data_IF_114790354080
#
_entry.id   IF_114790354080
#
_cell.length_a   1.000
_cell.length_b   1.000
_cell.length_c   1.000
_cell.angle_alpha   90.00
_cell.angle_beta   90.00
_cell.angle_gamma   90.00
#
_symmetry.space_group_name_H-M   'P 1'
#
loop_
_entity.id
_entity.type
_entity.pdbx_description
1 polymer ?
#
# COMPACT_ATOMS: atom_id res chain seq x y z
N UNK A 1 21.97 -40.51 20.84
CA UNK A 1 21.63 -40.83 19.76
C UNK A 1 20.57 -39.53 19.49
N UNK A 2 19.54 -39.81 19.52
CA UNK A 2 18.72 -38.42 18.88
C UNK A 2 18.60 -37.49 19.04
N UNK A 3 19.92 -36.98 20.21
CA UNK A 3 19.86 -35.73 21.04
C UNK A 3 20.28 -34.70 19.15
N UNK A 4 21.12 -35.16 18.88
CA UNK A 4 21.63 -34.52 18.39
C UNK A 4 20.56 -34.00 16.97
N UNK A 5 19.61 -34.20 16.84
CA UNK A 5 18.76 -33.73 15.92
C UNK A 5 18.09 -32.47 16.70
N UNK A 6 18.08 -32.32 17.91
CA UNK A 6 17.01 -31.15 18.56
C UNK A 6 18.27 -29.88 18.30
N UNK A 7 19.09 -29.79 17.87
CA UNK A 7 20.31 -28.93 17.83
C UNK A 7 20.10 -28.20 16.12
N UNK A 8 19.84 -28.99 15.62
CA UNK A 8 19.91 -28.45 14.34
C UNK A 8 18.14 -27.54 14.15
N UNK A 9 17.41 -28.01 14.62
CA UNK A 9 16.09 -27.06 14.43
C UNK A 9 16.03 -25.81 15.49
N UNK A 10 17.16 -25.97 16.48
CA UNK A 10 17.34 -24.37 16.94
C UNK A 10 18.07 -23.45 16.21
N UNK A 11 19.31 -24.10 15.46
CA UNK A 11 20.03 -22.88 14.67
C UNK A 11 19.13 -22.24 13.46
N UNK A 12 17.71 -23.38 12.92
CA UNK A 12 17.21 -23.04 11.93
C UNK A 12 16.58 -22.11 12.34
N UNK A 13 15.74 -21.74 13.38
CA UNK A 13 14.94 -20.80 13.96
C UNK A 13 15.81 -19.21 14.14
N UNK A 14 17.23 -19.46 14.43
CA UNK A 14 18.31 -18.47 15.20
C UNK A 14 18.26 -17.75 13.45
N UNK A 15 18.67 -18.26 12.36
CA UNK A 15 18.21 -18.02 10.79
C UNK A 15 17.25 -17.13 10.89
N UNK A 16 16.16 -17.26 10.93
CA UNK A 16 15.19 -16.84 10.52
C UNK A 16 14.73 -15.45 11.11
N UNK A 17 15.12 -15.60 12.60
CA UNK A 17 14.81 -14.09 12.62
C UNK A 17 15.80 -12.70 12.29
N UNK A 18 16.72 -13.03 11.82
CA UNK A 18 18.25 -12.52 11.41
C UNK A 18 17.51 -11.98 10.75
N UNK A 19 16.29 -12.00 9.48
CA UNK A 19 15.86 -11.54 8.19
C UNK A 19 15.07 -10.52 8.35
N UNK A 20 14.75 -10.27 9.81
CA UNK A 20 13.72 -9.13 9.61
C UNK A 20 13.79 -7.77 10.24
N UNK A 21 14.70 -7.57 9.89
CA UNK A 21 15.14 -6.35 10.56
C UNK A 21 15.87 -4.91 9.79
N UNK A 22 15.27 -5.68 8.47
CA UNK A 22 15.83 -4.07 7.65
C UNK A 22 14.78 -3.73 7.15
N UNK A 23 14.70 -2.71 6.69
CA UNK A 23 13.93 -2.38 5.24
C UNK A 23 13.56 -0.86 5.30
N UNK A 24 14.25 -0.08 4.68
CA UNK A 24 13.75 1.16 5.22
C UNK A 24 13.57 1.57 3.34
N UNK A 25 13.76 0.92 2.59
CA UNK A 25 13.48 1.72 1.23
C UNK A 25 12.48 1.65 0.08
N UNK A 26 12.13 2.05 -0.60
CA UNK A 26 10.95 1.97 -1.84
C UNK A 26 10.93 -0.14 -1.58
N UNK A 27 10.20 -1.05 -1.87
CA UNK A 27 10.24 -2.19 -1.82
C UNK A 27 9.90 -2.27 -3.30
N UNK A 28 9.16 -1.90 -4.03
CA UNK A 28 8.38 -2.35 -5.09
C UNK A 28 7.38 -2.75 -5.47
N UNK A 29 6.52 -2.83 -3.95
CA UNK A 29 5.50 -3.45 -4.16
C UNK A 29 4.25 -2.10 -3.98
N UNK A 30 3.00 -3.09 -3.69
CA UNK A 30 1.64 -1.84 -3.04
C UNK A 30 2.11 -0.99 -1.62
N UNK A 31 3.14 -1.67 -0.80
CA UNK A 31 3.80 -1.11 0.46
C UNK A 31 4.22 0.25 0.11
N UNK A 32 4.78 0.63 -0.82
CA UNK A 32 5.10 1.83 -1.35
C UNK A 32 4.18 3.04 -1.56
N UNK A 33 3.00 2.63 -1.59
CA UNK A 33 2.53 3.61 -1.32
C UNK A 33 1.20 3.56 -0.37
N UNK A 34 1.32 3.15 0.30
CA UNK A 34 0.40 3.22 1.78
C UNK A 34 0.06 1.68 2.20
N UNK A 35 -1.35 1.64 3.02
CA UNK A 35 -1.55 0.13 2.91
C UNK A 35 -3.01 0.18 2.76
N UNK A 36 -3.61 -0.76 3.04
CA UNK A 36 -5.18 -1.36 2.82
C UNK A 36 -5.62 -1.05 4.53
N UNK A 37 -6.97 -0.27 4.35
CA UNK A 37 -7.58 -0.07 5.35
C UNK A 37 -8.93 -0.39 5.78
N UNK A 38 -9.56 -0.30 7.08
CA UNK A 38 -10.93 -0.52 6.88
C UNK A 38 -11.73 0.52 6.28
N UNK A 39 -13.05 0.09 5.96
CA UNK A 39 -14.09 1.15 5.21
C UNK A 39 -14.30 2.29 5.87
N UNK A 40 -14.50 1.65 6.97
CA UNK A 40 -14.85 2.73 8.47
C UNK A 40 -14.00 3.62 8.12
N UNK A 41 -12.88 3.41 8.31
CA UNK A 41 -11.85 4.55 8.44
C UNK A 41 -11.76 5.61 7.59
N UNK A 42 -12.77 5.15 5.80
CA UNK A 42 -12.26 6.14 4.85
C UNK A 42 -12.86 7.66 5.01
N UNK A 43 -12.15 8.68 5.19
CA UNK A 43 -12.41 10.12 5.09
C UNK A 43 -13.55 10.44 3.66
N UNK A 44 -13.12 9.33 2.65
CA UNK A 44 -14.47 9.98 1.31
C UNK A 44 -14.51 8.96 0.45
N UNK A 45 -15.14 8.45 -0.58
CA UNK A 45 -15.59 7.94 -1.55
C UNK A 45 -15.31 8.04 -2.57
N UNK A 46 -14.39 7.56 -3.79
CA UNK A 46 -13.89 7.93 -4.55
C UNK A 46 -14.75 6.68 -5.99
N UNK A 47 -15.58 7.67 -6.85
CA UNK A 47 -16.47 6.39 -7.52
C UNK A 47 -15.64 6.83 -9.16
N UNK A 48 -14.87 5.48 -9.76
CA UNK A 48 -14.27 5.65 -11.15
C UNK A 48 -15.69 5.12 -11.83
N UNK A 49 -15.43 6.32 -12.97
CA UNK A 49 -16.08 5.48 -14.33
C UNK A 49 -15.03 5.38 -15.38
N UNK A 50 -16.24 4.86 -16.82
CA UNK A 50 -15.23 4.49 -18.00
C UNK A 50 -14.53 5.39 -18.67
N UNK A 51 -14.51 6.76 -17.97
CA UNK A 51 -13.73 7.40 -18.58
C UNK A 51 -12.39 8.01 -17.48
N UNK A 52 -12.70 7.60 -16.88
CA UNK A 52 -11.86 8.65 -15.06
C UNK A 52 -10.26 8.20 -15.72
N UNK A 53 -9.16 8.85 -15.93
CA UNK A 53 -7.74 9.21 -16.00
C UNK A 53 -7.10 8.65 -14.89
N UNK A 54 -7.86 9.59 -13.72
CA UNK A 54 -6.76 9.94 -13.01
C UNK A 54 -7.35 10.25 -11.47
N UNK A 55 -7.22 9.79 -10.01
CA UNK A 55 -7.65 10.38 -8.99
C UNK A 55 -6.64 11.17 -8.40
N UNK A 56 -7.40 11.87 -7.36
CA UNK A 56 -6.34 12.77 -6.84
C UNK A 56 -6.06 12.67 -5.08
N UNK A 57 -5.29 12.24 -4.63
CA UNK A 57 -5.55 12.41 -3.06
C UNK A 57 -4.84 13.23 -2.75
N UNK A 58 -4.40 12.77 -0.98
CA UNK A 58 -3.62 13.57 -0.24
C UNK A 58 -2.84 12.67 0.29
N UNK A 59 -1.76 12.52 0.65
CA UNK A 59 -0.53 11.74 1.60
C UNK A 59 -1.55 11.62 2.89
N UNK A 60 -1.47 11.10 3.50
CA UNK A 60 -2.16 10.49 4.68
C UNK A 60 -3.74 10.61 4.80
N UNK A 61 -4.34 10.18 3.33
CA UNK A 61 -5.70 10.29 3.50
C UNK A 61 -6.45 8.88 3.70
N UNK A 62 -6.99 8.69 4.11
CA UNK A 62 -8.02 7.43 4.07
C UNK A 62 -9.39 7.08 3.02
N UNK A 63 -8.99 6.68 1.48
CA UNK A 63 -10.01 6.35 0.85
C UNK A 63 -10.62 5.37 0.43
N UNK A 64 -11.71 5.24 0.26
CA UNK A 64 -12.12 4.00 -0.53
C UNK A 64 -12.73 4.35 -1.82
N UNK A 65 -12.30 3.37 -3.04
CA UNK A 65 -12.37 3.59 -4.49
C UNK A 65 -13.21 2.45 -4.66
N UNK A 66 -14.31 2.96 -5.52
CA UNK A 66 -15.48 2.11 -6.10
C UNK A 66 -15.23 2.14 -8.04
N UNK A 67 -14.92 0.67 -8.05
CA UNK A 67 -15.87 0.56 -9.41
C UNK A 67 -16.18 -0.63 -10.07
N UNK A 68 -17.31 -0.55 -10.69
CA UNK A 68 -17.81 -1.82 -11.09
C UNK A 68 -18.29 -2.65 -10.44
N UNK A 69 -18.73 -2.33 -9.06
CA UNK A 69 -19.25 -3.16 -7.79
C UNK A 69 -18.07 -3.26 -6.93
N UNK A 70 -17.15 -2.76 -7.15
CA UNK A 70 -16.37 -3.61 -6.22
C UNK A 70 -15.87 -2.08 -5.66
N UNK A 71 -15.02 -2.46 -4.16
CA UNK A 71 -14.24 -1.33 -3.76
C UNK A 71 -13.65 -2.00 -2.82
N UNK A 72 -12.58 -0.81 -2.44
CA UNK A 72 -11.23 -1.24 -1.59
C UNK A 72 -10.96 0.07 -1.15
N UNK A 73 -10.27 0.07 0.01
CA UNK A 73 -9.74 1.18 1.47
C UNK A 73 -8.54 0.88 1.26
N UNK A 74 -8.34 2.18 1.00
CA UNK A 74 -6.40 2.83 0.99
C UNK A 74 -6.18 3.59 2.06
N UNK A 75 -5.26 3.62 3.17
CA UNK A 75 -4.18 5.34 3.59
C UNK A 75 -3.44 5.34 2.81
N UNK A 76 -3.27 5.94 2.04
CA UNK A 76 -2.13 6.56 1.21
C UNK A 76 -0.69 7.44 2.01
N UNK A 77 -0.12 6.74 1.95
CA UNK A 77 1.58 7.58 2.68
C UNK A 77 2.13 6.99 1.69
N UNK A 78 2.90 7.63 1.09
CA UNK A 78 4.06 7.14 -0.11
C UNK A 78 5.81 8.32 0.42
N UNK A 79 6.43 8.24 0.18
CA UNK A 79 7.99 8.62 -0.25
C UNK A 79 7.56 10.21 -0.73
N UNK A 80 7.94 11.06 0.07
CA UNK A 80 7.65 12.43 -0.33
C UNK A 80 7.89 12.77 -1.73
N UNK A 81 8.91 12.08 -2.29
CA UNK A 81 9.32 12.29 -3.63
C UNK A 81 7.98 11.43 -4.56
N UNK A 82 7.44 10.22 -4.20
CA UNK A 82 6.10 9.85 -4.48
C UNK A 82 5.12 10.48 -4.96
N UNK A 83 5.13 11.31 -6.01
CA UNK A 83 3.58 11.83 -6.34
C UNK A 83 2.38 11.83 -7.44
N UNK A 84 2.83 10.10 -8.00
CA UNK A 84 1.96 9.54 -8.62
C UNK A 84 2.31 8.47 -9.15
N UNK A 85 1.23 7.27 -8.88
CA UNK A 85 1.75 5.94 -9.34
C UNK A 85 0.90 5.44 -10.10
N UNK A 86 0.35 4.24 -10.69
CA UNK A 86 -0.76 3.16 -11.22
C UNK A 86 -1.71 3.40 -10.29
N UNK A 87 -2.78 3.19 -10.45
CA UNK A 87 -4.02 2.59 -9.20
C UNK A 87 -3.59 0.89 -9.30
N UNK A 88 -3.37 0.40 -10.65
CA UNK A 88 -3.39 -1.12 -10.63
C UNK A 88 -2.38 -1.36 -9.38
N UNK A 89 -1.19 -0.88 -9.04
CA UNK A 89 -0.37 -1.14 -8.12
C UNK A 89 -0.84 -1.59 -6.39
N UNK A 90 -1.96 -0.55 -6.29
CA UNK A 90 -2.99 -0.88 -5.00
C UNK A 90 -4.45 -1.66 -4.96
N UNK A 91 -4.81 -1.43 -5.89
CA UNK A 91 -5.93 -2.35 -6.23
C UNK A 91 -6.59 -3.48 -6.28
N UNK A 92 -7.20 -4.18 -6.07
CA UNK A 92 -7.66 -5.84 -6.01
C UNK A 92 -7.16 -5.96 -7.71
N UNK A 93 -7.04 -7.03 -7.64
CA UNK A 93 -6.26 -7.25 -9.28
C UNK A 93 -7.49 -7.65 -10.04
N UNK A 94 -8.46 -8.05 -9.87
CA UNK A 94 -9.85 -7.95 -10.37
C UNK A 94 -10.54 -6.92 -11.03
N UNK A 95 -9.90 -5.25 -9.98
CA UNK A 95 -10.37 -4.55 -10.53
C UNK A 95 -10.61 -3.97 -11.89
N UNK A 96 -11.63 -3.34 -12.63
CA UNK A 96 -10.82 -2.75 -13.93
C UNK A 96 -10.14 -1.23 -13.65
N UNK A 97 -9.08 -1.25 -13.38
CA UNK A 97 -8.54 0.13 -12.94
C UNK A 97 -7.16 0.57 -14.25
N UNK A 98 -7.10 -0.31 -15.12
CA UNK A 98 -6.02 0.04 -16.25
C UNK A 98 -5.82 1.57 -16.48
N UNK A 99 -4.91 1.96 -17.04
CA UNK A 99 -4.65 3.25 -17.30
C UNK A 99 -5.04 4.58 -15.98
N UNK A 100 -5.47 4.31 -14.64
CA UNK A 100 -5.81 5.08 -14.35
C UNK A 100 -4.56 4.88 -13.26
N UNK A 101 -4.31 7.16 -13.19
CA UNK A 101 -3.43 7.19 -12.33
C UNK A 101 -3.60 7.66 -10.61
N UNK A 102 -2.70 7.52 -9.74
CA UNK A 102 -3.58 8.12 -8.57
C UNK A 102 -1.88 9.64 -8.50
N UNK A 103 -2.63 10.75 -8.41
CA UNK A 103 -1.61 12.38 -7.59
C UNK A 103 -1.86 12.01 -6.76
N UNK A 104 -0.95 12.30 -5.99
CA UNK A 104 -0.65 12.43 -4.40
C UNK A 104 -0.05 13.85 -3.63
N UNK A 105 -0.80 14.86 -2.86
CA UNK A 105 -0.97 15.95 -2.79
C UNK A 105 -0.07 15.60 -1.58
N UNK A 106 0.72 16.60 -1.00
CA UNK A 106 0.95 16.96 0.29
C UNK A 106 0.12 17.09 0.82
N UNK A 107 0.18 16.92 2.36
CA UNK A 107 -0.84 17.01 3.72
C UNK A 107 -0.21 18.82 3.74
N UNK A 108 -1.05 19.67 3.84
CA UNK A 108 -1.24 20.96 4.16
C UNK A 108 -0.69 20.44 5.93
N UNK A 109 -0.93 20.13 6.71
CA UNK A 109 -0.66 20.08 7.88
C UNK A 109 0.65 20.01 8.18
N UNK A 110 1.25 19.57 7.32
CA UNK A 110 2.80 19.48 7.13
C UNK A 110 3.69 20.00 5.99
N UNK A 111 2.81 20.99 5.45
CA UNK A 111 3.67 21.61 4.35
C UNK A 111 4.53 22.88 4.87
N UNK A 112 5.47 23.01 4.09
CA UNK A 112 6.43 23.84 4.63
C UNK A 112 7.32 23.60 5.78
N UNK A 113 7.43 22.45 5.78
CA UNK A 113 8.19 21.85 6.75
C UNK A 113 8.91 20.92 5.96
#
# INVERSE_FOLDING_TARGET
>A
MMLNTHCSALAILCAALATSAIAAGPTGTAADYGSAAPHAAAQRTITLQDDTRHVNVTRGETVTIVRAGQRFTWHVQTFNHQTRFALAAIAPADMPVDGVLVYVAGNPLYAGS
#
